data_IF_648790329741
#
_entry.id   IF_648790329741
#
_cell.length_a   1.000
_cell.length_b   1.000
_cell.length_c   1.000
_cell.angle_alpha   90.00
_cell.angle_beta   90.00
_cell.angle_gamma   90.00
#
_symmetry.space_group_name_H-M   'P 1'
#
loop_
_entity.id
_entity.type
_entity.pdbx_description
1 polymer ?
#
# COMPACT_ATOMS: atom_id res chain seq x y z
N UNK A 1 -64.52 -7.60 32.48
CA UNK A 1 -63.07 -7.63 33.12
C UNK A 1 -62.52 -9.01 33.41
N UNK A 2 -61.21 -8.78 33.09
CA UNK A 2 -59.78 -8.63 32.94
C UNK A 2 -59.40 -9.00 32.25
N UNK A 3 -58.61 -8.36 31.21
CA UNK A 3 -57.59 -8.28 30.67
C UNK A 3 -56.27 -8.88 31.08
N UNK A 4 -55.70 -10.60 31.16
CA UNK A 4 -54.43 -10.48 31.60
C UNK A 4 -53.47 -9.76 30.59
N UNK A 5 -52.50 -9.17 31.04
CA UNK A 5 -51.37 -8.27 30.56
C UNK A 5 -50.14 -8.99 30.42
N UNK A 6 -49.77 -9.51 29.36
CA UNK A 6 -48.24 -10.33 28.96
C UNK A 6 -47.42 -8.90 28.80
N UNK A 7 -46.81 -8.49 29.80
CA UNK A 7 -45.81 -7.33 29.76
C UNK A 7 -44.36 -8.05 29.34
N UNK A 8 -44.82 -8.13 27.79
CA UNK A 8 -43.79 -8.33 27.47
C UNK A 8 -42.54 -7.10 27.41
N UNK A 9 -41.61 -6.84 28.49
CA UNK A 9 -40.62 -6.03 29.31
C UNK A 9 -39.00 -6.00 28.04
N UNK A 10 -39.45 -5.53 27.15
CA UNK A 10 -38.38 -5.48 26.82
C UNK A 10 -36.58 -5.37 27.31
N UNK A 11 -36.23 -6.55 27.72
CA UNK A 11 -34.40 -6.24 28.38
C UNK A 11 -33.61 -5.46 27.51
N UNK A 12 -33.81 -4.51 27.39
CA UNK A 12 -32.68 -3.55 26.44
C UNK A 12 -31.53 -3.85 27.15
N UNK A 13 -30.59 -4.49 26.64
CA UNK A 13 -29.38 -4.14 25.85
C UNK A 13 -28.32 -3.65 27.19
N UNK A 14 -28.27 -4.77 28.30
CA UNK A 14 -27.23 -4.93 29.17
C UNK A 14 -26.88 -5.96 29.13
N UNK A 15 -25.43 -5.77 28.68
CA UNK A 15 -24.55 -7.21 28.94
C UNK A 15 -24.09 -7.52 30.59
N UNK A 16 -24.75 -8.60 30.90
CA UNK A 16 -24.60 -9.62 31.75
C UNK A 16 -23.14 -10.17 32.34
N UNK A 17 -22.80 -9.65 33.72
CA UNK A 17 -21.58 -10.25 34.05
C UNK A 17 -20.96 -11.14 33.32
N UNK A 18 -22.25 -12.68 33.44
CA UNK A 18 -21.45 -13.54 32.09
C UNK A 18 -21.19 -13.42 30.54
N UNK A 19 -21.99 -12.47 30.00
CA UNK A 19 -21.33 -12.26 28.70
C UNK A 19 -20.40 -11.57 28.52
N UNK A 20 -19.92 -11.02 29.53
CA UNK A 20 -18.64 -9.73 29.70
C UNK A 20 -17.80 -11.07 29.90
N UNK A 21 -17.54 -11.83 30.86
CA UNK A 21 -16.52 -12.88 31.12
C UNK A 21 -16.52 -14.06 30.00
N UNK A 22 -17.42 -14.32 29.11
CA UNK A 22 -17.39 -14.86 28.12
C UNK A 22 -16.69 -14.39 27.28
N UNK A 23 -16.85 -13.07 26.97
CA UNK A 23 -16.01 -12.40 25.75
C UNK A 23 -14.47 -11.96 25.84
N UNK A 24 -14.43 -12.00 27.15
CA UNK A 24 -12.66 -12.38 27.47
C UNK A 24 -12.35 -13.36 27.66
N UNK A 25 -12.70 -14.79 27.31
CA UNK A 25 -12.09 -16.10 27.47
C UNK A 25 -11.99 -16.29 26.11
N UNK A 26 -13.11 -16.14 25.22
CA UNK A 26 -12.70 -16.94 23.94
C UNK A 26 -12.55 -15.50 23.03
N UNK A 27 -12.51 -14.00 23.53
CA UNK A 27 -11.89 -13.11 22.42
C UNK A 27 -10.33 -13.36 22.00
N UNK A 28 -9.33 -13.55 23.06
CA UNK A 28 -8.37 -13.93 22.43
C UNK A 28 -7.92 -15.40 21.66
N UNK A 29 -8.38 -16.41 21.62
CA UNK A 29 -7.96 -16.99 21.17
C UNK A 29 -8.99 -16.92 19.54
N UNK A 30 -10.45 -16.30 19.40
CA UNK A 30 -11.16 -15.99 18.07
C UNK A 30 -10.13 -15.03 17.60
N UNK A 31 -9.74 -13.73 18.21
CA UNK A 31 -8.92 -12.78 17.60
C UNK A 31 -7.53 -13.23 16.91
N UNK A 32 -6.57 -14.48 17.27
CA UNK A 32 -5.84 -15.03 16.79
C UNK A 32 -6.19 -15.93 15.51
N UNK A 33 -7.35 -16.73 15.61
CA UNK A 33 -7.81 -17.39 14.46
C UNK A 33 -8.19 -15.96 13.25
N UNK A 34 -8.63 -15.24 13.57
CA UNK A 34 -9.70 -13.99 12.73
C UNK A 34 -8.18 -13.62 12.09
N UNK A 35 -7.49 -12.97 12.93
CA UNK A 35 -5.60 -12.86 12.25
C UNK A 35 -4.98 -13.55 10.99
N UNK A 36 -5.62 -15.12 11.31
CA UNK A 36 -4.72 -16.09 10.69
C UNK A 36 -5.63 -15.82 9.27
N UNK A 37 -7.42 -16.04 9.37
CA UNK A 37 -8.30 -15.68 8.68
C UNK A 37 -7.88 -14.83 7.42
N UNK A 38 -7.43 -13.41 7.82
CA UNK A 38 -7.31 -12.30 7.16
C UNK A 38 -6.17 -12.72 6.67
N UNK A 39 -4.91 -12.56 7.14
CA UNK A 39 -3.72 -13.55 6.39
C UNK A 39 -4.07 -14.25 4.98
N UNK A 40 -4.82 -14.97 4.87
CA UNK A 40 -5.70 -16.00 4.18
C UNK A 40 -5.78 -15.20 3.23
N UNK A 41 -6.54 -14.98 3.12
CA UNK A 41 -7.54 -13.95 2.29
C UNK A 41 -6.78 -13.23 1.72
N UNK A 42 -6.29 -11.71 2.32
CA UNK A 42 -5.09 -11.31 2.08
C UNK A 42 -4.32 -11.61 1.14
N UNK A 43 -3.47 -12.32 1.29
CA UNK A 43 -2.53 -13.52 0.22
C UNK A 43 -3.37 -14.26 -0.81
N UNK A 44 -4.45 -14.34 -0.80
CA UNK A 44 -5.27 -14.86 -1.76
C UNK A 44 -5.74 -13.75 -2.78
N UNK A 45 -5.96 -13.03 -1.92
CA UNK A 45 -6.16 -11.73 -2.73
C UNK A 45 -5.18 -11.15 -3.51
N UNK A 46 -3.96 -10.64 -2.54
CA UNK A 46 -2.68 -10.34 -3.42
C UNK A 46 -2.16 -11.23 -4.32
N UNK A 47 -2.36 -12.38 -4.29
CA UNK A 47 -1.83 -13.54 -5.30
C UNK A 47 -2.75 -13.30 -7.04
N UNK A 48 -3.68 -12.93 -6.30
CA UNK A 48 -4.66 -12.98 -7.50
C UNK A 48 -4.72 -11.65 -8.22
N UNK A 49 -4.07 -10.41 -7.83
CA UNK A 49 -4.41 -8.75 -8.18
C UNK A 49 -2.36 -9.18 -8.15
N UNK A 50 -1.55 -9.41 -7.90
CA UNK A 50 -0.15 -9.29 -8.22
C UNK A 50 0.31 -8.85 -9.63
N UNK A 51 -0.67 -9.19 -10.49
CA UNK A 51 -0.38 -9.34 -11.72
C UNK A 51 -0.71 -7.86 -12.61
N UNK A 52 -1.63 -7.13 -11.78
CA UNK A 52 -1.73 -5.40 -12.09
C UNK A 52 -0.82 -4.76 -12.00
N UNK A 53 -0.30 -4.87 -10.52
CA UNK A 53 0.96 -4.06 -9.90
C UNK A 53 1.77 -4.26 -10.89
N UNK A 54 2.46 -5.42 -11.33
CA UNK A 54 3.04 -5.81 -12.57
C UNK A 54 3.01 -5.42 -13.74
N UNK A 55 2.25 -5.46 -14.09
CA UNK A 55 1.55 -4.82 -15.51
C UNK A 55 1.73 -3.31 -15.88
N UNK A 56 0.95 -2.85 -14.30
CA UNK A 56 1.10 -0.90 -14.21
C UNK A 56 2.63 -0.57 -14.28
N UNK A 57 3.45 -1.02 -13.70
CA UNK A 57 4.75 -1.31 -13.69
C UNK A 57 5.38 -1.04 -14.93
N UNK A 58 5.16 -2.28 -15.57
CA UNK A 58 5.77 -2.78 -17.13
C UNK A 58 5.17 -1.23 -18.04
N UNK A 59 3.97 -1.09 -17.61
CA UNK A 59 3.49 0.40 -18.77
C UNK A 59 4.46 1.64 -18.46
N UNK A 60 4.08 1.94 -17.50
CA UNK A 60 5.62 3.27 -16.86
C UNK A 60 6.77 2.87 -18.05
N UNK A 61 7.63 1.56 -17.41
CA UNK A 61 8.43 1.54 -18.36
C UNK A 61 8.61 1.35 -19.78
N UNK A 62 7.29 0.80 -20.61
CA UNK A 62 7.34 1.07 -22.33
C UNK A 62 6.89 2.37 -22.10
N UNK A 63 6.53 3.09 -21.45
CA UNK A 63 5.84 4.65 -21.61
C UNK A 63 7.96 5.37 -21.82
N UNK A 64 8.59 5.31 -20.55
CA UNK A 64 9.62 5.46 -20.55
C UNK A 64 10.64 5.44 -21.81
N UNK A 65 10.35 4.45 -22.30
CA UNK A 65 11.26 4.10 -23.86
C UNK A 65 10.13 5.19 -24.99
N UNK A 66 9.38 5.47 -24.82
CA UNK A 66 8.76 6.53 -26.15
C UNK A 66 9.01 8.35 -25.69
N UNK A 67 8.44 8.79 -24.13
CA UNK A 67 8.95 9.71 -23.70
C UNK A 67 10.38 9.85 -22.74
N UNK A 68 11.22 10.55 -23.04
CA UNK A 68 12.18 10.84 -22.29
C UNK A 68 11.92 11.50 -20.67
N UNK A 69 11.65 10.68 -19.86
CA UNK A 69 11.24 10.64 -18.26
C UNK A 69 12.10 10.93 -17.82
N UNK A 70 12.31 12.55 -17.01
CA UNK A 70 13.33 12.42 -15.94
C UNK A 70 13.20 11.40 -14.96
N UNK A 71 14.12 10.53 -13.81
CA UNK A 71 13.36 9.75 -12.63
C UNK A 71 12.50 8.58 -12.53
N UNK A 72 12.23 7.74 -13.96
CA UNK A 72 12.04 6.70 -14.59
C UNK A 72 11.66 5.70 -13.25
N UNK A 73 12.87 5.64 -12.78
CA UNK A 73 12.94 4.11 -11.31
C UNK A 73 12.16 4.67 -10.48
N UNK A 74 12.05 5.64 -10.03
CA UNK A 74 11.03 6.48 -9.17
C UNK A 74 9.13 6.24 -9.52
N UNK A 75 8.99 6.46 -11.39
CA UNK A 75 7.36 6.29 -11.42
C UNK A 75 7.28 5.22 -11.49
N UNK A 76 8.36 4.10 -11.96
CA UNK A 76 7.81 2.55 -11.98
C UNK A 76 7.76 2.05 -11.09
N UNK A 77 8.25 2.44 -9.36
CA UNK A 77 7.29 1.68 -8.35
C UNK A 77 6.15 2.32 -7.99
N UNK A 78 5.58 3.23 -8.52
CA UNK A 78 4.13 3.78 -8.18
C UNK A 78 2.76 2.76 -7.99
N UNK A 79 2.91 2.29 -9.50
CA UNK A 79 1.83 0.53 -9.41
C UNK A 79 2.15 0.44 -8.82
N UNK A 80 3.03 -0.17 -8.35
CA UNK A 80 3.70 -1.61 -7.19
C UNK A 80 2.99 -1.00 -5.84
N UNK A 81 3.43 -0.04 -5.67
CA UNK A 81 3.20 0.94 -4.28
C UNK A 81 1.63 1.08 -3.84
N UNK A 82 1.00 1.73 -4.81
CA UNK A 82 -0.54 1.62 -4.60
C UNK A 82 -0.94 0.11 -4.83
N UNK A 83 -0.63 -0.80 -5.71
CA UNK A 83 -1.27 -1.87 -5.64
C UNK A 83 -0.87 -2.73 -3.69
N UNK A 84 -0.22 -2.30 -3.46
CA UNK A 84 0.81 -2.98 -1.92
C UNK A 84 -0.32 -2.04 -1.00
N UNK A 85 -0.73 -0.75 -0.72
CA UNK A 85 -1.22 0.32 -0.50
C UNK A 85 -2.83 -0.53 -0.10
N UNK A 86 -3.52 -1.20 -1.46
CA UNK A 86 -4.91 -1.80 -2.06
C UNK A 86 -4.68 -2.86 -1.12
N UNK A 87 -3.61 -3.98 -1.04
CA UNK A 87 -3.97 -4.81 -0.31
C UNK A 87 -3.88 -5.21 0.94
N UNK A 88 -3.29 -4.06 1.32
CA UNK A 88 -2.83 -3.79 3.13
C UNK A 88 -4.00 -2.99 3.33
N UNK A 89 -4.49 -2.21 3.03
CA UNK A 89 -6.18 -1.96 3.15
C UNK A 89 -6.96 -2.54 2.65
N UNK A 90 -7.20 -3.87 1.99
CA UNK A 90 -8.30 -4.67 1.90
C UNK A 90 -8.38 -5.36 3.26
N UNK A 91 -6.90 -6.09 3.57
CA UNK A 91 -6.63 -6.84 4.51
C UNK A 91 -7.01 -6.38 6.15
N UNK A 92 -6.69 -5.17 6.62
CA UNK A 92 -6.86 -4.12 7.40
C UNK A 92 -7.89 -3.51 7.40
N UNK A 93 -8.86 -3.39 6.55
CA UNK A 93 -9.70 -2.23 6.72
C UNK A 93 -11.49 -2.95 6.67
N UNK A 94 -11.34 -4.51 6.72
CA UNK A 94 -12.18 -5.46 6.86
C UNK A 94 -12.40 -5.83 8.61
N UNK A 95 -13.19 -5.18 8.98
CA UNK A 95 -13.45 -6.03 10.55
C UNK A 95 -13.94 -7.15 10.29
N UNK A 96 -13.46 -7.68 10.69
CA UNK A 96 -14.16 -9.23 10.68
C UNK A 96 -15.07 -9.61 12.29
N UNK A 97 -16.02 -9.46 12.51
CA UNK A 97 -16.95 -9.42 13.96
C UNK A 97 -16.51 -11.11 14.25
N UNK A 98 -16.38 -11.17 15.95
CA UNK A 98 -16.32 -12.73 15.95
C UNK A 98 -17.19 -13.70 15.85
N UNK A 99 -18.16 -13.15 15.84
CA UNK A 99 -19.42 -14.03 15.14
C UNK A 99 -19.28 -14.80 14.25
N UNK A 100 -18.56 -13.65 12.74
CA UNK A 100 -18.40 -14.41 11.42
C UNK A 100 -16.82 -15.28 11.91
N UNK A 101 -15.83 -14.63 12.83
CA UNK A 101 -14.81 -15.47 12.61
C UNK A 101 -14.99 -17.52 12.87
N UNK A 102 -15.76 -17.04 14.73
CA UNK A 102 -16.37 -18.35 14.96
C UNK A 102 -16.97 -19.25 13.92
N UNK A 103 -17.70 -18.70 13.03
CA UNK A 103 -19.02 -19.35 11.97
C UNK A 103 -17.57 -19.69 10.96
N UNK A 104 -16.77 -18.95 10.30
CA UNK A 104 -15.81 -19.69 9.57
C UNK A 104 -14.88 -20.41 9.58
N UNK A 105 -14.68 -20.74 11.11
CA UNK A 105 -13.42 -21.59 12.12
C UNK A 105 -14.50 -22.33 11.72
N UNK A 106 -15.61 -22.56 12.28
CA UNK A 106 -16.20 -24.11 12.59
C UNK A 106 -16.53 -24.27 10.82
N UNK A 107 -16.50 -23.81 9.68
CA UNK A 107 -16.25 -24.48 8.13
C UNK A 107 -15.33 -25.15 8.05
N UNK A 108 -14.25 -24.01 8.35
CA UNK A 108 -12.73 -24.55 8.17
C UNK A 108 -12.04 -25.30 8.39
N UNK A 109 -12.28 -25.91 10.05
CA UNK A 109 -11.98 -26.74 10.91
C UNK A 109 -12.94 -27.71 10.71
N UNK A 110 -14.22 -27.74 10.65
CA UNK A 110 -15.51 -28.80 10.59
C UNK A 110 -15.83 -28.85 12.19
N UNK A 111 -15.92 -28.23 13.09
CA UNK A 111 -15.73 -27.84 14.04
C UNK A 111 -17.70 -28.30 14.76
N UNK A 112 -18.58 -28.66 13.53
CA UNK A 112 -19.93 -28.37 14.21
C UNK A 112 -20.41 -27.36 14.62
N UNK A 113 -20.59 -26.57 14.37
CA UNK A 113 -20.89 -25.08 14.91
C UNK A 113 -20.76 -25.11 16.27
N UNK A 114 -19.66 -25.52 17.12
CA UNK A 114 -19.45 -25.43 18.41
C UNK A 114 -19.15 -23.90 18.87
N UNK A 115 -18.04 -23.36 18.08
CA UNK A 115 -18.04 -21.91 18.93
C UNK A 115 -18.68 -21.00 18.20
N UNK A 116 -19.25 -20.35 17.32
CA UNK A 116 -20.40 -20.34 16.46
C UNK A 116 -21.94 -19.84 17.17
N UNK A 117 -22.11 -21.27 18.00
CA UNK A 117 -23.56 -21.87 18.17
C UNK A 117 -22.82 -21.39 20.07
N UNK A 118 -21.70 -21.48 20.82
CA UNK A 118 -21.33 -20.59 21.68
C UNK A 118 -21.41 -19.76 22.14
N UNK A 119 -20.61 -18.56 20.91
CA UNK A 119 -20.82 -17.04 21.09
C UNK A 119 -22.14 -16.59 20.99
N UNK A 120 -23.39 -17.77 20.47
CA UNK A 120 -24.57 -17.43 19.81
C UNK A 120 -25.47 -17.27 20.69
N UNK A 121 -25.62 -18.19 21.77
CA UNK A 121 -25.88 -18.39 23.30
C UNK A 121 -25.85 -17.42 24.25
N UNK A 122 -24.16 -17.25 24.56
CA UNK A 122 -23.69 -16.12 25.38
C UNK A 122 -24.17 -14.67 25.03
N UNK A 123 -24.39 -14.47 23.61
CA UNK A 123 -24.95 -13.25 23.19
C UNK A 123 -26.44 -13.28 23.30
N UNK A 124 -27.24 -13.90 23.83
CA UNK A 124 -28.54 -14.55 24.03
C UNK A 124 -28.64 -13.97 25.59
N UNK A 125 -27.46 -14.00 26.11
CA UNK A 125 -27.72 -14.00 27.55
C UNK A 125 -28.54 -15.23 28.22
N UNK A 126 -28.23 -16.62 27.24
CA UNK A 126 -29.09 -17.84 27.82
C UNK A 126 -28.05 -18.30 28.84
N UNK A 127 -29.06 -19.02 29.54
CA UNK A 127 -28.23 -19.41 31.24
C UNK A 127 -28.48 -20.85 31.36
N UNK A 128 -27.92 -21.94 32.22
CA UNK A 128 -28.32 -23.24 32.23
C UNK A 128 -26.82 -23.87 31.91
N UNK A 129 -26.45 -25.03 33.10
CA UNK A 129 -25.48 -26.18 32.96
C UNK A 129 -25.41 -26.56 31.88
N UNK A 130 -26.11 -27.04 31.31
CA UNK A 130 -25.79 -27.51 29.55
C UNK A 130 -25.21 -25.96 28.57
N UNK A 131 -25.66 -24.83 29.17
CA UNK A 131 -24.69 -23.35 28.18
C UNK A 131 -23.87 -23.38 28.89
N UNK A 132 -23.15 -23.93 30.25
CA UNK A 132 -22.19 -23.96 30.91
C UNK A 132 -20.56 -24.69 29.94
N UNK A 133 -21.53 -25.93 30.20
CA UNK A 133 -20.83 -26.86 29.31
C UNK A 133 -21.13 -26.99 27.88
N UNK A 134 -21.25 -26.38 27.05
CA UNK A 134 -21.26 -25.70 25.52
C UNK A 134 -20.05 -24.83 25.58
N UNK A 135 -20.05 -23.95 26.76
CA UNK A 135 -19.15 -22.61 26.60
C UNK A 135 -17.27 -23.49 27.39
N UNK A 136 -17.35 -24.72 27.87
CA UNK A 136 -16.45 -25.17 28.12
C UNK A 136 -15.69 -26.20 27.01
N UNK A 137 -17.02 -26.52 26.30
CA UNK A 137 -16.57 -27.35 25.52
C UNK A 137 -15.49 -26.32 24.13
N UNK A 138 -16.40 -25.53 23.42
CA UNK A 138 -16.05 -24.28 23.02
C UNK A 138 -14.65 -23.46 23.40
N UNK A 139 -14.48 -23.28 24.44
CA UNK A 139 -13.16 -22.37 25.21
C UNK A 139 -11.78 -23.10 24.78
N UNK A 140 -11.61 -25.10 25.11
CA UNK A 140 -11.17 -26.02 25.34
C UNK A 140 -10.78 -26.22 23.80
N UNK A 141 -11.73 -26.06 23.01
CA UNK A 141 -11.63 -26.51 21.48
C UNK A 141 -11.15 -25.40 21.02
N UNK A 142 -11.17 -24.22 21.05
CA UNK A 142 -10.44 -22.78 20.87
C UNK A 142 -9.00 -22.55 21.19
N UNK A 143 -8.92 -23.09 22.41
CA UNK A 143 -7.38 -23.27 22.93
C UNK A 143 -6.05 -24.06 22.85
N UNK A 144 -6.95 -25.45 21.66
CA UNK A 144 -6.61 -26.54 21.09
C UNK A 144 -6.07 -26.15 19.41
N UNK A 145 -6.76 -25.31 19.04
CA UNK A 145 -6.33 -24.70 17.56
C UNK A 145 -5.24 -23.92 17.48
N UNK A 146 -4.47 -24.13 17.01
CA UNK A 146 -3.26 -23.41 16.53
C UNK A 146 -3.48 -22.90 15.07
N UNK A 147 -3.69 -21.32 14.83
CA UNK A 147 -4.08 -21.01 13.63
C UNK A 147 -3.02 -21.31 12.47
N UNK A 148 -1.62 -21.09 13.32
CA UNK A 148 -0.53 -21.06 12.16
C UNK A 148 -0.54 -23.00 11.12
N UNK A 149 -0.82 -23.60 12.05
CA UNK A 149 -0.96 -24.80 11.65
C UNK A 149 -2.21 -25.40 10.84
N UNK A 150 -3.35 -25.38 11.65
CA UNK A 150 -4.79 -26.06 11.25
C UNK A 150 -5.39 -24.56 10.27
N UNK A 151 -4.52 -23.36 9.93
CA UNK A 151 -5.32 -22.89 8.55
C UNK A 151 -3.94 -22.85 7.74
N UNK A 152 -4.35 -23.61 6.76
CA UNK A 152 -3.65 -23.33 5.55
C UNK A 152 -3.21 -21.91 4.91
N UNK A 153 -2.06 -21.44 4.30
CA UNK A 153 -1.85 -20.17 3.42
C UNK A 153 -2.29 -20.72 2.66
N UNK A 154 -3.16 -20.24 1.24
CA UNK A 154 -3.40 -20.74 -0.22
C UNK A 154 -2.80 -19.07 -0.65
N UNK A 155 -2.22 -19.60 -2.31
CA UNK A 155 -2.01 -18.81 -3.00
C UNK A 155 -2.73 -19.09 -4.25
N UNK A 156 -3.33 -18.06 -4.97
CA UNK A 156 -3.29 -18.46 -6.19
C UNK A 156 -2.78 -18.79 -7.40
N UNK A 157 -2.21 -20.12 -7.50
CA UNK A 157 -0.96 -20.66 -8.38
C UNK A 157 -1.33 -20.29 -9.20
N UNK A 158 -2.54 -20.32 -10.33
CA UNK A 158 -3.12 -19.45 -11.54
C UNK A 158 -2.46 -18.26 -11.40
N UNK A 159 -2.95 -17.68 -11.17
CA UNK A 159 -2.90 -15.88 -11.17
C UNK A 159 -1.29 -15.81 -11.08
N UNK A 160 -0.47 -16.22 -9.98
CA UNK A 160 1.03 -16.15 -9.29
C UNK A 160 1.72 -16.87 -11.11
N UNK A 161 0.97 -17.45 -11.87
CA UNK A 161 2.13 -17.87 -13.15
C UNK A 161 2.17 -16.30 -14.27
N UNK A 162 0.77 -15.81 -14.00
CA UNK A 162 0.77 -14.18 -15.01
C UNK A 162 1.20 -13.38 -14.20
N UNK A 163 1.53 -13.56 -12.79
CA UNK A 163 2.21 -12.52 -12.13
C UNK A 163 4.03 -13.20 -12.47
N UNK A 164 3.86 -14.28 -12.09
CA UNK A 164 5.81 -14.40 -13.31
C UNK A 164 5.96 -13.97 -14.46
N UNK A 165 5.21 -14.16 -15.17
CA UNK A 165 5.28 -13.91 -16.98
C UNK A 165 5.27 -12.39 -16.66
N UNK A 166 4.84 -11.37 -16.25
CA UNK A 166 4.41 -9.90 -16.02
C UNK A 166 6.00 -9.40 -14.94
N UNK A 167 6.46 -10.14 -14.00
CA UNK A 167 8.02 -9.80 -13.74
C UNK A 167 9.04 -10.15 -14.37
N UNK A 168 9.03 -11.12 -15.29
CA UNK A 168 10.20 -11.36 -16.34
C UNK A 168 9.85 -10.24 -17.15
N UNK A 169 9.02 -10.01 -17.83
CA UNK A 169 8.68 -8.92 -18.34
C UNK A 169 9.48 -7.43 -17.91
N UNK A 170 8.98 -7.31 -16.91
CA UNK A 170 9.66 -5.78 -15.91
C UNK A 170 10.98 -6.29 -16.34
N UNK A 171 11.26 -6.91 -15.64
CA UNK A 171 12.95 -7.82 -15.88
C UNK A 171 13.49 -7.46 -16.64
N UNK A 172 12.84 -7.50 -17.86
CA UNK A 172 13.87 -7.91 -18.86
C UNK A 172 13.77 -6.28 -19.64
N UNK A 173 12.52 -5.31 -19.30
CA UNK A 173 12.30 -3.68 -19.29
C UNK A 173 13.63 -3.02 -18.99
N UNK A 174 13.87 -3.27 -17.95
CA UNK A 174 14.82 -2.93 -16.84
C UNK A 174 16.14 -3.35 -16.89
N UNK A 175 16.53 -4.18 -17.16
CA UNK A 175 17.90 -4.54 -17.49
C UNK A 175 18.32 -4.34 -19.30
N UNK A 176 17.45 -3.66 -20.01
CA UNK A 176 17.71 -3.67 -21.53
C UNK A 176 17.83 -1.94 -21.31
N UNK A 177 18.92 -1.28 -22.14
CA UNK A 177 18.98 -0.22 -21.80
C UNK A 177 18.52 0.76 -22.60
N UNK A 178 17.98 1.65 -22.11
CA UNK A 178 16.84 2.44 -22.70
C UNK A 178 17.61 3.71 -23.56
N UNK A 179 17.66 3.95 -24.80
CA UNK A 179 18.17 4.63 -25.38
C UNK A 179 17.68 5.75 -25.07
N UNK A 180 16.84 6.41 -24.63
CA UNK A 180 16.53 7.69 -24.16
C UNK A 180 17.50 8.27 -22.72
N UNK A 181 18.51 7.20 -22.15
CA UNK A 181 18.82 7.44 -21.25
C UNK A 181 20.45 8.51 -21.65
N UNK A 182 20.86 8.05 -22.70
CA UNK A 182 21.87 8.58 -23.82
C UNK A 182 21.40 10.56 -24.01
N UNK A 183 20.15 10.62 -24.32
CA UNK A 183 19.55 11.68 -24.94
C UNK A 183 19.64 12.84 -23.21
N UNK A 184 18.94 12.19 -22.29
CA UNK A 184 19.00 12.37 -20.75
C UNK A 184 20.39 13.35 -20.62
N UNK A 185 21.72 12.28 -20.66
CA UNK A 185 22.78 12.56 -20.59
C UNK A 185 23.52 13.81 -21.43
N UNK A 186 22.89 13.44 -22.74
CA UNK A 186 23.43 14.99 -23.79
C UNK A 186 22.56 15.91 -23.20
N UNK A 187 21.36 16.20 -22.85
CA UNK A 187 20.59 17.12 -22.34
C UNK A 187 21.16 17.49 -20.99
N UNK A 188 21.85 16.69 -20.20
CA UNK A 188 22.24 17.16 -19.03
C UNK A 188 23.65 17.97 -19.46
N UNK A 189 24.64 17.40 -20.61
CA UNK A 189 25.54 17.96 -20.47
C UNK A 189 25.52 18.88 -20.98
N UNK A 190 24.75 19.65 -22.11
CA UNK A 190 24.55 20.66 -22.68
C UNK A 190 23.99 21.62 -21.94
N UNK A 191 23.20 21.25 -21.17
CA UNK A 191 22.98 22.33 -19.66
C UNK A 191 23.68 22.44 -18.60
N UNK A 192 24.46 21.63 -18.37
CA UNK A 192 25.94 21.86 -17.32
C UNK A 192 26.81 22.66 -18.51
N UNK A 193 27.39 22.72 -19.26
CA UNK A 193 28.27 23.17 -20.33
C UNK A 193 27.25 24.74 -20.83
N UNK A 194 26.46 25.33 -20.85
CA UNK A 194 25.44 26.55 -21.08
C UNK A 194 25.46 27.07 -19.44
N UNK A 195 25.51 26.09 -18.72
CA UNK A 195 25.61 27.04 -17.51
C UNK A 195 27.01 28.16 -16.91
N UNK A 196 28.32 26.25 -17.21
CA UNK A 196 29.37 27.04 -17.03
C UNK A 196 30.02 28.16 -17.82
N UNK A 197 29.01 28.14 -18.91
CA UNK A 197 29.13 29.83 -19.92
C UNK A 197 28.56 31.08 -19.23
N UNK A 198 27.53 30.40 -18.84
CA UNK A 198 27.23 31.64 -18.33
C UNK A 198 27.78 32.19 -16.53
N UNK A 199 28.75 31.44 -16.19
CA UNK A 199 29.03 31.93 -15.34
C UNK A 199 30.41 32.60 -15.51
N UNK A 200 31.12 31.85 -16.36
CA UNK A 200 32.55 32.44 -17.25
C UNK A 200 31.92 33.98 -17.86
N UNK A 201 30.85 34.56 -18.21
CA UNK A 201 30.34 35.39 -19.08
C UNK A 201 30.16 36.49 -17.60
N UNK A 202 29.82 35.86 -16.61
CA UNK A 202 29.31 37.00 -15.17
C UNK A 202 30.82 37.57 -14.56
N UNK A 203 31.82 36.38 -14.40
CA UNK A 203 33.02 36.51 -13.70
C UNK A 203 33.73 37.55 -14.67
N UNK A 204 34.00 37.52 -16.38
CA UNK A 204 34.62 38.76 -16.68
C UNK A 204 33.74 39.78 -16.66
N UNK A 205 32.64 39.90 -16.47
CA UNK A 205 31.50 40.93 -16.11
C UNK A 205 32.13 41.48 -14.74
N UNK A 206 32.78 40.82 -14.25
CA UNK A 206 33.01 41.15 -12.38
C UNK A 206 34.25 41.69 -12.37
N UNK A 207 35.28 40.94 -13.18
CA UNK A 207 36.94 41.52 -14.00
C UNK A 207 36.48 42.80 -14.35
N UNK A 208 35.52 42.96 -15.03
CA UNK A 208 35.28 44.02 -16.11
C UNK A 208 35.06 45.56 -15.12
N UNK A 209 34.23 44.68 -13.96
CA UNK A 209 33.62 46.05 -12.69
C UNK A 209 34.80 46.78 -11.78
N UNK A 210 35.67 45.58 -11.97
CA UNK A 210 36.66 45.30 -10.74
C UNK A 210 38.09 46.43 -11.01
N UNK A 211 38.42 46.45 -12.57
CA UNK A 211 39.29 47.53 -13.39
C UNK A 211 39.21 48.92 -12.93
N UNK A 212 40.37 49.47 -12.47
CA UNK A 212 39.79 50.94 -11.59
C UNK A 212 40.11 52.01 -12.64
N UNK A 213 39.65 51.95 -14.16
CA UNK A 213 39.54 52.37 -15.34
C UNK A 213 38.50 53.60 -15.52
N UNK A 214 38.63 54.70 -15.54
CA UNK A 214 37.46 55.06 -15.86
C UNK A 214 36.53 54.59 -16.59
N UNK A 215 35.29 54.56 -15.78
CA UNK A 215 33.95 54.01 -17.17
C UNK A 215 33.58 54.60 -17.61
N UNK A 216 34.21 54.49 -19.59
CA UNK A 216 33.62 54.53 -20.70
C UNK A 216 32.12 54.31 -20.76
N UNK A 217 31.43 54.91 -21.61
CA UNK A 217 29.83 54.46 -22.11
C UNK A 217 30.00 53.29 -23.29
N UNK A 218 30.89 52.89 -23.71
CA UNK A 218 31.51 51.93 -24.06
C UNK A 218 31.53 50.37 -23.52
N UNK A 219 31.75 50.69 -21.87
CA UNK A 219 32.28 49.80 -21.03
C UNK A 219 30.59 49.12 -20.13
N UNK A 220 29.90 50.37 -20.14
CA UNK A 220 28.88 50.26 -19.72
C UNK A 220 27.62 49.37 -20.62
N UNK A 221 28.00 49.57 -21.95
CA UNK A 221 27.54 49.19 -22.85
C UNK A 221 27.54 47.52 -23.03
N UNK A 222 28.79 47.52 -22.78
CA UNK A 222 29.81 45.84 -23.08
C UNK A 222 29.12 45.07 -21.85
N UNK A 223 28.96 45.89 -20.22
CA UNK A 223 28.57 45.01 -19.30
C UNK A 223 26.60 44.81 -19.60
N UNK A 224 26.20 45.89 -19.81
CA UNK A 224 25.06 45.28 -20.32
C UNK A 224 24.44 44.27 -21.38
N UNK A 225 25.14 44.15 -22.14
CA UNK A 225 25.54 42.96 -23.39
C UNK A 225 25.76 41.69 -22.89
N UNK A 226 26.67 41.67 -21.93
CA UNK A 226 27.38 40.79 -21.19
C UNK A 226 25.98 39.88 -20.87
N UNK A 227 25.50 40.91 -19.37
CA UNK A 227 24.43 40.67 -18.85
C UNK A 227 23.38 40.16 -19.53
N UNK A 228 22.82 40.06 -21.20
CA UNK A 228 21.99 40.07 -21.62
C UNK A 228 22.27 38.75 -21.84
N UNK A 229 23.34 38.50 -22.45
CA UNK A 229 23.86 36.87 -22.63
C UNK A 229 23.72 36.21 -21.99
N UNK A 230 24.10 36.08 -20.85
CA UNK A 230 24.12 35.54 -19.34
C UNK A 230 22.67 34.85 -19.28
N UNK A 231 21.94 35.69 -19.31
CA UNK A 231 20.48 36.13 -19.11
C UNK A 231 19.14 34.94 -20.47
N UNK A 232 19.85 35.22 -21.83
CA UNK A 232 19.86 34.30 -22.52
C UNK A 232 20.18 32.96 -22.57
N UNK A 233 21.50 32.83 -22.46
CA UNK A 233 22.20 31.07 -21.86
C UNK A 233 21.30 30.65 -20.75
N UNK A 234 20.56 31.35 -19.91
CA UNK A 234 19.81 30.67 -18.53
C UNK A 234 18.98 30.29 -19.04
N UNK A 235 17.94 31.04 -19.44
CA UNK A 235 16.49 31.16 -19.97
C UNK A 235 16.41 30.00 -21.19
N UNK A 236 17.56 30.05 -21.64
CA UNK A 236 17.41 28.84 -23.16
C UNK A 236 18.40 27.66 -22.88
N UNK A 237 18.57 27.10 -22.54
CA UNK A 237 20.00 25.83 -22.12
C UNK A 237 20.08 25.08 -22.96
N UNK A 238 19.51 25.48 -24.59
CA UNK A 238 19.24 24.14 -25.43
C UNK A 238 18.15 24.00 -25.67
N UNK A 239 17.22 24.41 -26.05
CA UNK A 239 16.00 24.45 -26.94
C UNK A 239 16.34 24.14 -28.42
N UNK A 240 15.99 22.72 -29.12
CA UNK A 240 16.15 22.49 -30.48
C UNK A 240 14.61 22.83 -30.74
#
# INVERSE_FOLDING_TARGET
MTTSGYGGDAAVGRDTPSATLFRAELGPPLRAIGRRLRLRDGLLFASRTLWLGLAGTALVLVAGRLRPIERLEGWAGVPLLIWLITVLGYTLMRPLPLAAVARRADITLGLKERLSTALELAARGTRGELVERQWNDALSMAQRINPRRDIGLTADRRALRWAGLAAVAVLLLAILPNPMDAVLEHRAAVRAATQEQARQVEALREELRQETTPTSEEREELLRQLAELARKLRENPGVE
#
